data_IF_331740005332
#
_entry.id   IF_331740005332
#
_cell.length_a   1.000
_cell.length_b   1.000
_cell.length_c   1.000
_cell.angle_alpha   90.00
_cell.angle_beta   90.00
_cell.angle_gamma   90.00
#
_symmetry.space_group_name_H-M   'P 1'
#
loop_
_entity.id
_entity.type
_entity.pdbx_description
1 polymer ?
#
# COMPACT_ATOMS: atom_id res chain seq x y z
N UNK A 1 -18.37 -52.81 3.17
CA UNK A 1 -19.24 -51.90 3.02
C UNK A 1 -19.43 -50.50 3.67
N UNK A 2 -19.56 -51.27 5.16
CA UNK A 2 -19.42 -50.50 6.42
C UNK A 2 -18.26 -49.54 6.64
N UNK A 3 -17.02 -49.98 6.40
CA UNK A 3 -16.12 -49.20 6.74
C UNK A 3 -16.01 -47.60 5.64
N UNK A 4 -16.42 -48.05 4.67
CA UNK A 4 -15.71 -47.06 3.48
C UNK A 4 -16.83 -45.88 3.93
N UNK A 5 -17.87 -46.35 4.56
CA UNK A 5 -19.10 -45.04 4.94
C UNK A 5 -18.21 -44.04 6.12
N UNK A 6 -17.56 -44.88 6.97
CA UNK A 6 -16.96 -44.48 8.63
C UNK A 6 -16.07 -43.63 8.12
N UNK A 7 -15.36 -43.81 7.38
CA UNK A 7 -13.98 -43.28 6.69
C UNK A 7 -13.88 -41.98 5.77
N UNK A 8 -15.12 -42.02 4.87
CA UNK A 8 -15.93 -40.98 4.22
C UNK A 8 -16.38 -39.52 5.30
N UNK A 9 -17.48 -39.80 6.29
CA UNK A 9 -17.61 -39.38 7.59
C UNK A 9 -16.65 -38.54 8.05
N UNK A 10 -15.33 -39.49 8.37
CA UNK A 10 -14.47 -39.40 9.37
C UNK A 10 -13.61 -37.79 8.08
N UNK A 11 -13.38 -38.04 7.01
CA UNK A 11 -12.67 -37.10 6.30
C UNK A 11 -13.55 -35.93 6.01
N UNK A 12 -14.78 -35.76 6.27
CA UNK A 12 -15.94 -34.59 5.79
C UNK A 12 -15.96 -33.94 7.36
N UNK A 13 -15.56 -34.14 8.52
CA UNK A 13 -15.25 -33.51 10.20
C UNK A 13 -13.73 -32.96 9.61
N UNK A 14 -12.77 -32.94 8.93
CA UNK A 14 -11.81 -32.59 9.02
C UNK A 14 -11.57 -31.24 8.20
N UNK A 15 -12.89 -30.40 7.59
CA UNK A 15 -12.70 -29.07 6.88
C UNK A 15 -12.95 -27.91 7.04
N UNK A 16 -13.11 -27.29 8.35
CA UNK A 16 -12.59 -26.47 9.31
C UNK A 16 -11.36 -25.50 9.47
N UNK A 17 -11.01 -25.92 8.70
CA UNK A 17 -9.27 -25.20 8.67
C UNK A 17 -9.86 -23.60 7.89
N UNK A 18 -9.93 -22.77 8.85
CA UNK A 18 -10.06 -21.41 8.71
C UNK A 18 -8.23 -21.35 7.68
N UNK A 19 -8.36 -21.79 6.31
CA UNK A 19 -7.01 -21.13 5.59
C UNK A 19 -7.22 -19.68 5.23
N UNK A 20 -6.42 -18.52 5.37
CA UNK A 20 -6.04 -17.92 4.27
C UNK A 20 -6.89 -17.24 3.20
N UNK A 21 -8.42 -17.42 2.82
CA UNK A 21 -8.69 -17.22 1.56
C UNK A 21 -8.87 -15.58 0.95
N UNK A 22 -8.10 -14.91 0.50
CA UNK A 22 -7.94 -13.64 0.51
C UNK A 22 -7.89 -13.43 -1.44
N UNK A 23 -8.50 -12.70 -1.76
CA UNK A 23 -8.32 -12.00 -2.72
C UNK A 23 -7.29 -10.82 -2.96
N UNK A 24 -6.07 -11.50 -3.30
CA UNK A 24 -4.84 -11.04 -4.04
C UNK A 24 -5.11 -9.34 -4.88
N UNK A 25 -5.44 -8.40 -4.57
CA UNK A 25 -5.59 -7.05 -5.12
C UNK A 25 -3.71 -7.48 -6.51
N UNK A 26 -4.71 -7.65 -7.24
CA UNK A 26 -3.69 -8.05 -8.98
C UNK A 26 -3.17 -6.80 -9.10
N UNK A 27 -3.37 -5.38 -9.09
CA UNK A 27 -3.27 -4.41 -9.29
C UNK A 27 -2.64 -3.50 -8.36
N UNK A 28 -1.44 -3.41 -8.72
CA UNK A 28 -0.44 -1.90 -7.99
C UNK A 28 -1.42 -0.98 -7.79
N UNK A 29 -1.97 -0.35 -8.57
CA UNK A 29 -3.11 0.77 -7.93
C UNK A 29 -4.29 0.40 -6.99
N UNK A 30 -4.95 -0.99 -7.03
CA UNK A 30 -5.32 -0.90 -6.21
C UNK A 30 -4.89 -1.69 -4.57
N UNK A 31 -3.84 -2.26 -4.64
CA UNK A 31 -2.89 -2.64 -3.17
C UNK A 31 -2.44 -1.21 -3.02
N UNK A 32 -1.81 -0.13 -3.45
CA UNK A 32 -1.72 1.16 -3.10
C UNK A 32 -2.82 1.57 -2.49
N UNK A 33 -4.14 1.94 -2.44
CA UNK A 33 -4.93 2.55 -2.23
C UNK A 33 -5.51 1.63 -0.85
N UNK A 34 -5.38 0.73 -0.80
CA UNK A 34 -5.46 -0.46 0.05
C UNK A 34 -4.76 -0.21 1.43
N UNK A 35 -3.92 -0.27 0.83
CA UNK A 35 -2.32 -0.12 1.84
C UNK A 35 -2.46 1.14 2.71
N UNK A 36 -1.78 1.16 3.65
CA UNK A 36 -1.41 2.75 4.80
C UNK A 36 -0.48 3.04 4.37
N UNK A 37 0.52 1.97 4.54
CA UNK A 37 2.11 2.16 4.19
C UNK A 37 2.56 1.68 3.01
N UNK A 38 3.08 2.12 1.93
CA UNK A 38 4.00 1.67 1.01
C UNK A 38 5.43 2.17 0.76
N UNK A 39 6.55 0.92 0.76
CA UNK A 39 7.28 1.45 1.35
C UNK A 39 8.43 0.48 0.22
N UNK A 40 9.46 0.98 0.00
CA UNK A 40 10.63 0.03 -0.93
C UNK A 40 12.18 0.66 0.12
N UNK A 41 12.58 -0.81 0.78
CA UNK A 41 13.51 -1.13 1.37
C UNK A 41 14.27 -2.27 1.57
N UNK A 42 15.25 -2.75 2.71
CA UNK A 42 16.33 -3.18 2.76
C UNK A 42 15.88 -4.49 3.38
N UNK A 43 15.47 -5.31 3.89
CA UNK A 43 15.53 -6.14 5.09
C UNK A 43 17.03 -6.31 6.05
N UNK A 44 17.17 -5.66 6.83
CA UNK A 44 18.28 -5.48 7.81
C UNK A 44 18.40 -6.82 9.00
N UNK A 45 17.48 -7.43 9.25
CA UNK A 45 17.20 -8.17 10.29
C UNK A 45 15.92 -8.84 10.77
N UNK A 46 15.78 -10.41 10.78
CA UNK A 46 14.75 -11.06 11.09
C UNK A 46 14.86 -11.49 12.88
N UNK A 47 13.64 -11.28 13.41
CA UNK A 47 13.64 -12.91 14.27
C UNK A 47 12.50 -13.05 14.82
N UNK A 48 12.41 -14.57 15.27
CA UNK A 48 11.08 -14.82 15.24
C UNK A 48 10.72 -14.33 17.10
N UNK A 49 9.66 -14.04 17.32
CA UNK A 49 9.17 -12.92 18.68
C UNK A 49 8.17 -13.64 19.02
N UNK A 50 7.64 -13.68 20.43
CA UNK A 50 6.12 -14.12 20.86
C UNK A 50 5.36 -13.08 20.12
N UNK A 51 4.30 -13.36 20.76
CA UNK A 51 2.62 -12.59 19.98
C UNK A 51 2.77 -11.62 20.65
N UNK A 52 2.82 -11.83 22.05
CA UNK A 52 2.82 -10.41 23.00
C UNK A 52 4.06 -9.40 23.09
N UNK A 53 5.25 -9.52 22.29
CA UNK A 53 6.06 -8.67 21.68
C UNK A 53 5.78 -7.64 21.04
N UNK A 54 4.84 -7.96 20.11
CA UNK A 54 4.08 -7.12 19.15
C UNK A 54 3.26 -5.98 19.88
N UNK A 55 3.02 -6.72 20.65
CA UNK A 55 1.53 -6.09 21.67
C UNK A 55 1.75 -4.42 22.16
N UNK A 56 0.89 -3.42 22.04
CA UNK A 56 1.13 -2.29 22.49
C UNK A 56 0.95 -2.75 24.48
N UNK A 57 2.17 -2.09 25.34
CA UNK A 57 2.82 -2.64 26.38
C UNK A 57 1.33 -2.34 27.53
N UNK A 58 0.87 -1.32 27.40
CA UNK A 58 -0.67 -0.69 28.07
C UNK A 58 -1.44 -1.58 28.15
N UNK A 59 -1.88 -1.92 26.62
CA UNK A 59 -2.81 -2.89 26.12
C UNK A 59 -2.69 -3.92 26.57
N UNK A 60 -1.58 -4.67 26.24
CA UNK A 60 -1.48 -5.80 27.19
C UNK A 60 -1.33 -6.09 28.51
N UNK A 61 -1.04 -4.83 28.81
CA UNK A 61 -1.27 -5.51 30.96
C UNK A 61 -2.74 -5.19 31.06
N UNK A 62 -3.52 -4.40 30.55
CA UNK A 62 -4.60 -4.02 30.63
C UNK A 62 -5.49 -5.59 30.28
N UNK A 63 -4.97 -6.09 28.95
CA UNK A 63 -5.62 -7.42 28.43
C UNK A 63 -5.16 -8.52 29.37
N UNK A 64 -3.95 -8.48 29.93
CA UNK A 64 -3.94 -9.45 30.71
C UNK A 64 -4.47 -9.34 32.53
N UNK A 65 -4.69 -8.18 32.40
CA UNK A 65 -5.37 -7.89 34.08
C UNK A 65 -7.13 -8.08 34.30
N UNK A 66 -7.87 -7.67 32.91
CA UNK A 66 -9.34 -7.88 32.77
C UNK A 66 -9.78 -9.02 32.48
N UNK A 67 -9.37 -9.98 32.10
CA UNK A 67 -9.95 -11.06 31.02
C UNK A 67 -8.93 -12.20 32.12
N UNK A 68 -9.51 -13.52 32.38
CA UNK A 68 -9.04 -14.66 33.26
C UNK A 68 -8.95 -15.07 31.76
N UNK A 69 -7.47 -15.20 31.13
CA UNK A 69 -7.20 -15.62 29.73
C UNK A 69 -7.45 -17.20 30.21
N UNK A 70 -7.72 -17.86 29.48
CA UNK A 70 -7.94 -19.17 29.14
C UNK A 70 -6.45 -20.04 28.69
N UNK A 71 -6.46 -21.00 28.95
CA UNK A 71 -5.18 -21.38 28.42
C UNK A 71 -4.29 -21.58 27.37
N UNK A 72 -5.55 -21.77 26.09
CA UNK A 72 -5.36 -21.54 24.88
C UNK A 72 -5.09 -19.76 24.63
N UNK A 73 -5.49 -18.89 25.04
CA UNK A 73 -4.68 -17.41 25.08
C UNK A 73 -3.53 -16.80 25.51
N UNK A 74 -3.37 -17.82 26.60
CA UNK A 74 -2.11 -17.33 27.56
C UNK A 74 -0.79 -18.35 26.42
N UNK A 75 -1.34 -19.68 25.95
CA UNK A 75 -0.64 -20.06 25.11
C UNK A 75 -0.31 -19.17 23.75
N UNK A 76 -0.95 -18.91 22.76
CA UNK A 76 -1.06 -18.16 22.04
C UNK A 76 -0.22 -17.11 22.40
N UNK A 77 -0.29 -15.75 23.44
CA UNK A 77 0.50 -14.70 23.72
C UNK A 77 1.51 -15.17 23.75
N UNK A 78 2.20 -16.33 24.43
CA UNK A 78 3.68 -16.48 24.82
C UNK A 78 4.17 -17.44 23.75
N UNK A 79 3.46 -17.56 22.86
CA UNK A 79 4.06 -18.75 21.55
C UNK A 79 4.43 -17.58 20.65
N UNK A 80 5.42 -18.75 20.02
CA UNK A 80 7.12 -18.08 19.09
C UNK A 80 6.53 -18.08 17.89
N UNK A 81 5.14 -16.94 17.41
CA UNK A 81 4.39 -17.70 16.08
C UNK A 81 4.42 -16.22 15.30
N UNK A 82 5.10 -15.20 15.51
CA UNK A 82 5.17 -14.03 14.75
C UNK A 82 6.87 -13.91 14.45
N UNK A 83 7.01 -13.34 12.57
CA UNK A 83 7.87 -12.40 12.42
C UNK A 83 8.37 -11.60 12.67
N UNK A 84 8.92 -10.88 12.87
CA UNK A 84 9.72 -9.71 13.06
C UNK A 84 11.00 -9.16 11.96
N UNK A 85 10.39 -7.95 11.13
CA UNK A 85 11.28 -8.05 10.40
C UNK A 85 11.53 -6.44 10.60
N UNK A 86 12.87 -6.01 10.27
CA UNK A 86 13.88 -4.42 10.48
C UNK A 86 13.89 -4.12 8.91
N UNK A 87 13.07 -2.82 8.21
CA UNK A 87 13.21 -2.80 7.13
C UNK A 87 14.19 -1.25 7.40
N UNK A 88 15.22 -1.28 6.50
CA UNK A 88 15.96 -0.02 5.97
C UNK A 88 15.25 0.38 4.96
N UNK A 89 14.17 1.88 5.36
CA UNK A 89 13.95 2.50 4.40
C UNK A 89 14.98 2.89 3.19
N UNK A 90 14.76 2.76 2.20
CA UNK A 90 15.58 3.47 0.88
C UNK A 90 14.42 4.34 0.30
N UNK A 91 13.10 4.28 0.24
CA UNK A 91 12.01 5.28 -0.17
C UNK A 91 10.89 5.40 0.23
N UNK A 92 10.00 6.13 0.95
CA UNK A 92 8.61 6.21 0.65
C UNK A 92 7.17 6.57 -0.06
N UNK A 93 6.51 5.68 -0.62
CA UNK A 93 5.54 6.04 -1.33
C UNK A 93 3.84 6.69 -0.75
N UNK A 94 3.81 5.84 0.24
CA UNK A 94 2.71 5.89 1.17
C UNK A 94 2.99 6.09 2.66
N UNK A 95 2.09 6.68 3.61
CA UNK A 95 2.24 6.79 5.23
C UNK A 95 2.78 8.04 5.56
N UNK A 96 2.63 7.76 6.71
CA UNK A 96 4.00 8.34 7.68
C UNK A 96 5.09 8.09 8.41
N UNK A 97 6.06 7.78 8.05
CA UNK A 97 6.98 6.86 8.79
C UNK A 97 8.79 8.36 9.14
N UNK A 98 8.78 8.32 10.59
CA UNK A 98 9.54 9.52 11.54
C UNK A 98 11.20 8.65 11.81
N UNK A 99 11.38 7.38 11.13
CA UNK A 99 12.59 6.64 11.20
C UNK A 99 13.00 6.49 9.84
N UNK A 100 14.37 5.92 9.75
CA UNK A 100 15.29 5.33 8.73
C UNK A 100 14.64 4.02 8.46
N UNK A 101 14.07 3.34 9.64
CA UNK A 101 13.85 2.02 9.70
C UNK A 101 12.53 1.81 10.37
N UNK A 102 11.67 0.43 9.26
CA UNK A 102 10.31 0.34 10.01
C UNK A 102 10.52 -0.83 10.72
N UNK A 103 9.78 -1.08 11.57
CA UNK A 103 9.42 -2.70 12.34
C UNK A 103 8.33 -3.09 11.38
N UNK A 104 8.35 -4.75 10.92
CA UNK A 104 7.48 -5.18 9.99
C UNK A 104 6.57 -6.25 11.03
N UNK A 105 5.78 -6.67 11.20
CA UNK A 105 5.25 -8.14 11.98
C UNK A 105 4.80 -9.15 10.57
N UNK A 106 4.48 -9.92 10.63
CA UNK A 106 4.09 -11.26 9.93
C UNK A 106 3.61 -12.37 10.85
N UNK A 107 2.61 -13.55 10.33
CA UNK A 107 2.69 -14.69 10.92
C UNK A 107 3.81 -15.96 10.39
N UNK A 108 3.93 -16.40 11.13
CA UNK A 108 5.29 -17.67 10.61
C UNK A 108 4.56 -18.46 9.27
N UNK A 109 3.51 -18.67 9.36
CA UNK A 109 2.84 -19.57 8.37
C UNK A 109 1.74 -18.95 7.50
N UNK A 110 2.23 -19.44 5.94
CA UNK A 110 1.14 -18.81 5.03
C UNK A 110 -0.14 -18.97 5.78
N UNK A 111 -0.88 -20.54 6.27
CA UNK A 111 -1.80 -20.83 6.71
C UNK A 111 -2.37 -19.97 7.17
N UNK A 112 -1.69 -18.77 8.07
CA UNK A 112 -2.22 -18.16 8.80
C UNK A 112 -2.19 -16.63 8.05
N UNK A 113 -1.71 -16.66 7.33
CA UNK A 113 -1.97 -15.35 6.48
C UNK A 113 -0.51 -14.28 6.26
N UNK A 114 0.34 -15.36 6.65
CA UNK A 114 1.77 -14.85 7.13
C UNK A 114 2.66 -14.89 5.65
N UNK A 115 3.22 -13.78 5.45
CA UNK A 115 4.38 -13.66 4.43
C UNK A 115 5.62 -14.28 4.92
N UNK A 116 5.56 -15.11 4.44
CA UNK A 116 6.97 -16.52 4.60
C UNK A 116 7.99 -15.41 4.03
N UNK A 117 8.39 -14.86 2.81
CA UNK A 117 9.18 -14.43 1.92
C UNK A 117 10.46 -13.48 2.28
N UNK A 118 10.69 -13.13 3.59
CA UNK A 118 11.44 -12.06 4.13
C UNK A 118 13.24 -13.14 3.90
N UNK A 119 13.55 -11.84 3.40
CA UNK A 119 15.06 -12.53 3.83
C UNK A 119 16.02 -11.36 3.86
N UNK A 120 16.97 -11.64 4.87
CA UNK A 120 18.47 -10.65 5.23
C UNK A 120 19.18 -10.22 3.70
N UNK A 121 19.11 -8.87 3.71
CA UNK A 121 20.11 -8.14 2.91
C UNK A 121 19.11 -8.30 1.23
N UNK A 122 18.02 -8.58 1.46
CA UNK A 122 17.20 -8.42 0.39
C UNK A 122 16.28 -7.43 0.23
N UNK A 123 16.03 -6.40 -1.03
CA UNK A 123 15.39 -6.08 -1.15
C UNK A 123 13.89 -5.77 -1.31
N UNK A 124 12.94 -5.16 -0.72
CA UNK A 124 11.39 -5.20 -1.38
C UNK A 124 10.36 -3.95 -1.00
N UNK A 125 9.29 -4.30 -2.22
CA UNK A 125 8.01 -3.25 -1.85
C UNK A 125 7.67 -4.06 -1.05
N UNK A 126 6.71 -3.29 0.02
CA UNK A 126 6.16 -3.68 0.98
C UNK A 126 4.45 -2.86 1.11
N UNK A 127 3.73 -3.34 0.85
CA UNK A 127 2.21 -2.96 1.23
C UNK A 127 1.91 -3.56 2.88
N UNK A 128 1.49 -2.40 3.64
CA UNK A 128 1.52 -2.75 5.02
C UNK A 128 0.26 -1.77 5.32
N UNK A 129 -0.04 -1.84 6.27
CA UNK A 129 -1.05 -1.13 7.70
C UNK A 129 -0.18 -1.55 9.25
N UNK A 130 -0.70 -0.25 9.91
CA UNK A 130 -0.44 -0.20 11.59
C UNK A 130 -1.74 -1.22 12.01
N UNK A 131 -2.43 -1.52 11.36
CA UNK A 131 -3.12 -2.43 12.25
C UNK A 131 -3.12 -3.83 11.67
N UNK A 132 -2.98 -4.64 12.21
CA UNK A 132 -3.36 -6.44 11.98
C UNK A 132 -4.74 -6.69 11.65
N UNK A 133 -5.13 -7.73 11.00
CA UNK A 133 -6.01 -8.63 10.96
C UNK A 133 -5.88 -10.02 11.85
N UNK A 134 -4.52 -9.77 12.22
CA UNK A 134 -4.42 -11.23 13.59
C UNK A 134 -4.96 -10.73 14.78
N UNK A 135 -4.76 -9.45 15.04
CA UNK A 135 -5.34 -8.86 16.67
C UNK A 135 -7.21 -9.26 16.30
N UNK A 136 -7.38 -9.13 15.47
CA UNK A 136 -9.10 -9.13 15.36
C UNK A 136 -10.16 -10.48 15.76
N UNK A 137 -9.25 -11.52 16.17
CA UNK A 137 -9.37 -12.66 16.73
C UNK A 137 -9.24 -12.56 17.99
N UNK A 138 -8.14 -11.87 18.99
CA UNK A 138 -8.22 -11.72 19.71
C UNK A 138 -9.51 -10.89 20.75
N UNK A 139 -10.48 -11.33 21.36
CA UNK A 139 -11.36 -10.05 21.83
C UNK A 139 -11.21 -9.29 22.31
N UNK A 140 -11.79 -7.84 21.78
CA UNK A 140 -11.28 -6.62 22.19
C UNK A 140 -12.00 -6.27 23.04
N UNK A 141 -11.06 -6.17 24.37
CA UNK A 141 -11.81 -5.71 25.59
C UNK A 141 -12.47 -4.36 25.50
N UNK A 142 -13.51 -4.29 25.63
CA UNK A 142 -14.69 -2.96 25.63
C UNK A 142 -13.74 -1.47 25.93
N UNK A 143 -13.58 -0.70 25.03
CA UNK A 143 -12.70 0.18 24.75
C UNK A 143 -12.00 -0.21 23.26
N UNK A 144 -11.82 1.30 22.77
CA UNK A 144 -10.84 1.40 21.16
C UNK A 144 -9.51 1.42 21.45
N UNK A 145 -9.45 0.35 22.41
CA UNK A 145 -7.67 0.43 22.35
C UNK A 145 -6.84 -0.82 21.29
N UNK A 146 -6.14 -0.50 20.54
CA UNK A 146 -5.36 -0.72 19.88
C UNK A 146 -4.09 -2.06 20.01
N UNK A 147 -4.67 -3.16 20.39
CA UNK A 147 -3.32 -4.26 20.26
C UNK A 147 -1.93 -3.44 19.48
N UNK A 148 -1.94 -3.68 18.60
CA UNK A 148 -0.64 -3.43 17.97
C UNK A 148 0.27 -2.17 18.56
N UNK A 149 1.46 -2.47 18.58
CA UNK A 149 2.41 -1.67 19.09
C UNK A 149 2.78 -0.32 18.20
N UNK A 150 2.52 0.70 18.96
CA UNK A 150 2.62 1.82 17.86
C UNK A 150 3.92 1.80 16.93
N UNK A 151 3.84 2.65 16.31
CA UNK A 151 5.25 2.35 14.99
C UNK A 151 5.44 1.89 14.41
N UNK A 152 4.78 0.61 14.27
CA UNK A 152 4.99 -1.02 13.65
C UNK A 152 4.30 -1.28 12.46
N UNK A 153 4.33 -1.83 11.28
CA UNK A 153 3.39 -2.24 10.36
C UNK A 153 3.37 -3.54 10.63
N UNK A 154 1.76 -4.27 10.06
CA UNK A 154 1.50 -5.90 9.88
C UNK A 154 1.74 -5.81 8.01
N UNK A 155 2.23 -7.16 7.97
CA UNK A 155 2.49 -7.52 6.12
C UNK A 155 1.55 -9.03 6.31
N UNK A 156 0.80 -9.24 5.48
CA UNK A 156 -0.11 -10.31 5.57
C UNK A 156 0.54 -10.99 4.00
N UNK A 157 0.42 -12.54 3.66
CA UNK A 157 0.47 -13.36 2.33
C UNK A 157 -0.62 -12.51 1.52
N UNK A 158 -1.29 -12.14 1.86
CA UNK A 158 -2.76 -11.19 0.96
C UNK A 158 -2.14 -9.72 0.38
N UNK A 159 -1.03 -8.94 1.09
CA UNK A 159 -0.42 -7.98 0.54
C UNK A 159 0.56 -8.58 -0.48
N UNK A 160 0.30 -7.72 -1.81
CA UNK A 160 1.42 -7.82 -2.96
C UNK A 160 2.89 -7.52 -2.68
N UNK A 161 3.02 -7.42 -1.31
CA UNK A 161 4.39 -7.70 -1.14
C UNK A 161 5.23 -8.57 -1.66
N UNK A 162 6.61 -8.24 -2.08
CA UNK A 162 7.30 -9.47 -2.79
C UNK A 162 8.31 -8.22 -3.11
N UNK A 163 9.44 -9.54 -3.22
CA UNK A 163 10.81 -8.80 -3.90
C UNK A 163 11.07 -7.93 -4.80
N UNK A 164 12.10 -6.90 -4.77
CA UNK A 164 12.12 -5.96 -5.85
C UNK A 164 11.73 -6.15 -7.20
N UNK A 165 11.00 -5.79 -7.96
CA UNK A 165 10.56 -5.68 -9.06
C UNK A 165 10.35 -4.23 -9.93
N UNK A 166 11.44 -4.02 -10.93
CA UNK A 166 11.69 -2.67 -11.14
C UNK A 166 10.07 -2.44 -11.97
N UNK A 167 9.41 -2.97 -12.59
CA UNK A 167 8.08 -2.40 -12.98
C UNK A 167 7.01 -1.78 -12.08
N UNK A 168 7.38 -3.13 -11.18
CA UNK A 168 6.41 -2.18 -9.50
C UNK A 168 6.70 -0.97 -9.13
N UNK A 169 8.30 -0.84 -9.09
CA UNK A 169 9.10 0.59 -8.10
C UNK A 169 8.56 1.75 -9.51
N UNK A 170 8.71 1.14 -10.72
CA UNK A 170 8.35 2.70 -12.02
C UNK A 170 6.61 3.23 -11.61
N UNK A 171 5.77 2.18 -11.55
CA UNK A 171 4.36 2.25 -11.33
C UNK A 171 3.86 2.92 -9.93
N UNK A 172 5.50 2.87 -9.01
CA UNK A 172 4.90 3.63 -7.59
C UNK A 172 5.71 4.92 -7.95
N UNK A 173 6.70 5.22 -8.65
CA UNK A 173 7.12 6.68 -8.85
C UNK A 173 5.93 7.60 -9.37
N UNK A 174 5.45 6.59 -10.59
CA UNK A 174 4.37 7.35 -10.97
C UNK A 174 3.27 7.80 -10.21
N UNK A 175 2.83 7.04 -9.53
CA UNK A 175 1.89 7.33 -8.60
C UNK A 175 2.43 8.62 -7.97
N UNK A 176 3.66 8.18 -7.27
CA UNK A 176 4.01 9.60 -6.07
C UNK A 176 3.67 10.56 -6.78
N UNK A 177 4.60 10.75 -8.11
CA UNK A 177 4.86 12.01 -8.85
C UNK A 177 2.99 12.14 -9.64
N UNK A 178 2.14 11.22 -9.26
CA UNK A 178 0.81 11.82 -9.26
C UNK A 178 0.14 12.91 -8.73
N UNK A 179 0.55 12.02 -7.31
CA UNK A 179 -0.03 12.49 -6.36
C UNK A 179 0.66 14.00 -5.78
N UNK A 180 2.06 14.40 -5.92
CA UNK A 180 2.43 15.31 -5.85
C UNK A 180 1.73 16.40 -6.68
N UNK A 181 1.60 16.09 -8.21
CA UNK A 181 0.92 17.12 -9.09
C UNK A 181 -0.45 17.55 -8.74
N UNK A 182 -1.25 16.31 -8.26
CA UNK A 182 -2.56 16.88 -7.56
C UNK A 182 -2.53 17.65 -6.67
N UNK A 183 -1.53 17.47 -5.93
CA UNK A 183 -1.21 18.62 -4.47
C UNK A 183 -1.00 19.85 -5.15
N UNK A 184 -0.46 19.98 -5.82
CA UNK A 184 0.21 21.10 -6.67
C UNK A 184 -1.19 21.99 -7.11
N UNK A 185 -1.92 21.24 -7.92
CA UNK A 185 -3.28 21.84 -8.91
C UNK A 185 -4.21 22.10 -7.63
N UNK A 186 -4.47 21.32 -6.72
CA UNK A 186 -5.32 21.76 -5.20
C UNK A 186 -4.29 23.03 -4.66
N UNK A 187 -3.07 23.20 -4.37
CA UNK A 187 -3.30 24.48 -4.02
C UNK A 187 -2.76 25.57 -4.36
N UNK A 188 -2.95 25.81 -6.12
CA UNK A 188 -3.15 26.78 -6.87
C UNK A 188 -4.40 27.11 -7.08
N UNK A 189 -5.28 26.73 -6.57
CA UNK A 189 -6.95 26.84 -7.21
C UNK A 189 -7.21 26.58 -8.38
N UNK A 190 -6.28 25.83 -8.98
CA UNK A 190 -6.44 25.81 -10.46
C UNK A 190 -8.00 24.91 -10.46
N UNK A 191 -8.30 24.10 -9.25
CA UNK A 191 -9.27 23.30 -9.33
C UNK A 191 -10.72 23.57 -8.98
N UNK A 192 -10.78 24.84 -8.75
CA UNK A 192 -11.94 25.73 -8.33
C UNK A 192 -13.36 26.44 -9.59
N UNK A 193 -12.57 26.61 -10.77
CA UNK A 193 -13.21 27.09 -12.38
C UNK A 193 -13.71 25.74 -12.70
N UNK A 194 -14.97 25.17 -12.38
CA UNK A 194 -15.96 24.00 -12.62
C UNK A 194 -16.44 24.33 -14.13
N UNK A 195 -16.37 25.29 -14.45
CA UNK A 195 -16.72 26.25 -16.58
C UNK A 195 -15.39 25.86 -17.45
N UNK A 196 -14.04 26.27 -16.75
CA UNK A 196 -12.96 26.20 -17.59
C UNK A 196 -11.95 24.96 -17.94
N UNK A 197 -12.26 24.40 -19.06
CA UNK A 197 -11.06 23.08 -20.02
C UNK A 197 -10.07 24.22 -19.57
N UNK A 198 -8.91 24.06 -18.39
CA UNK A 198 -7.26 23.84 -18.23
C UNK A 198 -7.46 23.03 -18.87
N UNK A 199 -6.45 22.10 -19.65
CA UNK A 199 -5.65 21.51 -20.22
C UNK A 199 -4.26 21.55 -19.37
N UNK A 200 -4.29 21.76 -17.51
CA UNK A 200 -2.96 22.08 -17.25
C UNK A 200 -2.18 20.80 -17.41
N UNK A 201 -0.95 21.08 -17.80
CA UNK A 201 0.08 20.25 -17.75
C UNK A 201 1.53 20.23 -16.58
N UNK A 202 1.25 19.54 -15.56
CA UNK A 202 2.17 19.90 -14.95
C UNK A 202 3.25 18.67 -15.34
N UNK A 203 4.85 19.50 -15.35
CA UNK A 203 5.55 18.54 -15.79
C UNK A 203 6.64 18.64 -14.67
N UNK A 204 7.18 17.06 -14.10
CA UNK A 204 8.15 17.51 -13.05
C UNK A 204 9.82 17.31 -14.04
N UNK A 205 9.93 18.15 -13.70
CA UNK A 205 11.46 17.97 -14.40
C UNK A 205 12.63 17.26 -13.88
N UNK A 206 13.81 16.44 -14.68
CA UNK A 206 14.86 16.04 -13.92
C UNK A 206 15.59 16.40 -12.89
N UNK A 207 15.08 18.03 -12.77
CA UNK A 207 15.86 18.30 -11.35
C UNK A 207 14.68 18.14 -10.02
N UNK A 208 13.51 17.42 -10.70
CA UNK A 208 12.39 17.24 -9.58
C UNK A 208 11.86 18.59 -9.25
N UNK A 209 11.39 19.06 -10.09
CA UNK A 209 10.86 20.78 -9.78
C UNK A 209 9.78 20.49 -10.93
N UNK A 210 8.57 20.59 -10.43
CA UNK A 210 7.55 20.78 -10.84
C UNK A 210 7.01 22.12 -11.68
N UNK A 211 7.57 22.10 -13.00
CA UNK A 211 7.10 23.58 -13.99
C UNK A 211 5.28 23.17 -14.71
N UNK A 212 5.21 24.26 -14.65
CA UNK A 212 3.74 24.42 -15.37
C UNK A 212 3.54 24.85 -16.59
N UNK A 213 2.85 23.79 -17.50
CA UNK A 213 2.93 24.14 -18.76
C UNK A 213 1.20 24.39 -18.91
N UNK A 214 0.67 25.64 -19.06
CA UNK A 214 -0.71 26.27 -19.28
C UNK A 214 -0.85 25.63 -20.95
N UNK A 215 -1.84 24.87 -21.22
CA UNK A 215 -2.59 24.51 -22.78
C UNK A 215 -3.87 25.62 -22.64
N UNK A 216 -3.12 26.14 -23.89
CA UNK A 216 -4.57 27.02 -23.88
C UNK A 216 -4.86 26.96 -26.25
N UNK A 217 -6.13 26.72 -25.90
CA UNK A 217 -6.41 25.91 -27.12
C UNK A 217 -5.45 24.91 -28.11
N UNK A 218 -5.21 24.01 -27.13
CA UNK A 218 -3.90 22.72 -27.94
C UNK A 218 -2.59 23.11 -28.10
N UNK A 219 -2.57 24.69 -27.27
CA UNK A 219 -1.08 24.56 -27.91
C UNK A 219 0.14 24.71 -26.69
N UNK A 220 1.04 24.70 -26.62
CA UNK A 220 2.28 24.43 -25.75
C UNK A 220 2.44 26.15 -25.35
N UNK A 221 2.31 26.46 -24.59
CA UNK A 221 2.20 27.66 -23.92
C UNK A 221 3.97 27.43 -22.89
N UNK A 222 5.31 27.27 -23.42
CA UNK A 222 6.36 26.81 -22.57
C UNK A 222 7.25 27.63 -22.89
N UNK A 223 8.18 28.40 -22.52
CA UNK A 223 9.47 28.35 -22.90
C UNK A 223 10.79 27.67 -23.18
N UNK A 224 10.40 26.28 -22.33
CA UNK A 224 11.45 25.30 -21.81
C UNK A 224 11.28 23.95 -23.07
N UNK A 225 12.26 23.58 -23.42
CA UNK A 225 12.49 22.22 -24.07
C UNK A 225 12.24 21.21 -23.11
N UNK A 226 10.99 20.79 -23.16
CA UNK A 226 11.28 19.06 -22.53
C UNK A 226 12.28 18.22 -22.52
N UNK A 227 12.45 17.40 -21.60
CA UNK A 227 13.61 16.73 -21.43
C UNK A 227 13.41 14.89 -21.42
N UNK A 228 14.64 14.17 -21.59
CA UNK A 228 14.42 12.82 -21.41
C UNK A 228 14.46 12.59 -19.97
N UNK A 229 13.39 12.04 -19.36
CA UNK A 229 13.26 11.69 -17.77
C UNK A 229 11.87 12.83 -17.76
N UNK A 230 11.32 13.67 -18.19
CA UNK A 230 10.17 14.33 -17.77
C UNK A 230 8.52 13.73 -17.73
N UNK A 231 8.06 13.88 -16.61
CA UNK A 231 6.50 13.05 -16.14
C UNK A 231 5.66 13.85 -16.71
N UNK A 232 4.62 13.86 -17.73
CA UNK A 232 3.76 15.04 -17.74
C UNK A 232 2.68 14.53 -17.62
N UNK A 233 1.60 15.41 -16.67
CA UNK A 233 0.31 14.90 -15.87
C UNK A 233 -0.52 16.16 -16.89
N UNK A 234 -1.10 15.68 -17.78
CA UNK A 234 -1.94 16.32 -18.48
C UNK A 234 -3.60 16.36 -18.13
N UNK A 235 -4.12 17.28 -17.03
CA UNK A 235 -5.83 17.07 -16.47
C UNK A 235 -6.58 17.32 -17.82
N UNK A 236 -7.42 16.42 -18.22
CA UNK A 236 -7.88 16.03 -19.71
C UNK A 236 -9.38 16.69 -18.58
N UNK A 237 -10.02 16.23 -17.61
CA UNK A 237 -11.11 16.89 -17.42
C UNK A 237 -11.35 17.39 -16.60
N UNK A 238 -12.34 18.21 -15.98
CA UNK A 238 -13.12 18.17 -14.50
C UNK A 238 -14.78 18.03 -14.95
N UNK A 239 -15.61 17.41 -14.54
CA UNK A 239 -17.03 17.48 -14.36
C UNK A 239 -17.62 16.72 -13.13
N UNK A 240 -17.91 18.01 -12.51
CA UNK A 240 -18.55 18.15 -11.29
C UNK A 240 -17.43 17.65 -10.41
N UNK A 241 -17.85 16.36 -9.31
CA UNK A 241 -16.77 15.80 -8.51
C UNK A 241 -16.00 14.49 -9.28
N UNK A 242 -15.69 14.72 -10.28
CA UNK A 242 -14.78 13.76 -11.00
C UNK A 242 -13.64 14.71 -11.80
N UNK A 243 -12.42 14.41 -11.57
CA UNK A 243 -11.58 14.48 -12.12
C UNK A 243 -10.76 13.47 -13.03
N UNK A 244 -10.40 13.45 -14.46
CA UNK A 244 -9.80 12.38 -15.04
C UNK A 244 -8.02 13.55 -15.58
N UNK A 245 -7.26 12.47 -15.15
CA UNK A 245 -5.76 13.16 -15.54
C UNK A 245 -5.10 11.97 -16.42
N UNK A 246 -4.51 12.40 -17.37
CA UNK A 246 -3.61 11.43 -18.39
C UNK A 246 -1.87 11.85 -18.05
N UNK A 247 -1.62 10.83 -17.81
CA UNK A 247 -0.11 10.77 -17.62
C UNK A 247 0.69 9.97 -19.18
N UNK A 248 2.07 10.79 -19.12
CA UNK A 248 3.07 10.33 -19.93
C UNK A 248 4.36 10.37 -19.26
N UNK A 249 4.95 9.31 -18.99
CA UNK A 249 6.48 8.95 -18.94
C UNK A 249 7.02 9.05 -20.05
N UNK A 250 8.78 9.52 -20.09
CA UNK A 250 9.31 9.13 -20.90
C UNK A 250 11.25 8.61 -20.49
N UNK A 251 11.04 7.44 -21.51
CA UNK A 251 12.72 7.01 -21.24
C UNK A 251 13.36 6.80 -22.73
N UNK A 252 14.90 6.48 -22.50
CA UNK A 252 15.51 6.93 -24.02
C UNK A 252 14.93 6.20 -24.95
N UNK A 253 14.12 6.55 -25.93
CA UNK A 253 13.87 5.80 -26.63
C UNK A 253 12.51 6.48 -26.88
N UNK A 254 11.72 6.87 -26.50
CA UNK A 254 10.18 7.20 -26.27
C UNK A 254 9.09 7.07 -25.15
N UNK A 255 7.92 6.61 -25.79
CA UNK A 255 6.90 7.01 -24.33
C UNK A 255 7.21 5.27 -23.76
N UNK A 256 7.25 5.48 -22.25
CA UNK A 256 7.48 4.32 -21.98
C UNK A 256 6.14 4.06 -20.78
N UNK A 257 5.17 4.94 -20.30
CA UNK A 257 4.16 4.50 -19.74
C UNK A 257 2.93 5.82 -20.08
N UNK A 258 1.94 5.62 -20.41
CA UNK A 258 0.63 6.45 -19.81
C UNK A 258 -0.22 5.78 -19.93
N UNK A 259 -1.58 6.64 -19.41
CA UNK A 259 -2.49 6.19 -18.70
C UNK A 259 -3.48 7.44 -18.12
N UNK A 260 -4.53 7.16 -17.78
CA UNK A 260 -5.55 8.23 -17.06
C UNK A 260 -5.54 7.93 -15.38
N UNK A 261 -5.66 8.55 -14.62
CA UNK A 261 -5.46 8.76 -13.24
C UNK A 261 -7.53 9.30 -12.80
N UNK A 262 -8.29 8.65 -12.73
CA UNK A 262 -9.64 9.38 -12.38
C UNK A 262 -9.64 9.36 -10.87
N UNK A 263 -10.16 10.69 -10.34
CA UNK A 263 -9.77 11.54 -8.91
C UNK A 263 -11.60 11.94 -9.01
N UNK A 264 -12.07 11.62 -7.33
CA UNK A 264 -13.40 11.90 -7.25
C UNK A 264 -12.91 12.58 -6.06
N UNK A 265 -13.91 13.89 -6.03
CA UNK A 265 -14.24 14.93 -5.01
C UNK A 265 -15.14 13.77 -3.44
N UNK A 266 -14.73 13.81 -2.71
CA UNK A 266 -15.24 13.32 -1.70
C UNK A 266 -15.55 14.51 -0.13
N UNK A 267 -16.63 15.35 0.10
CA UNK A 267 -17.38 16.57 0.31
C UNK A 267 -16.30 17.55 0.20
N UNK A 268 -14.97 17.57 0.88
CA UNK A 268 -13.93 18.93 0.36
C UNK A 268 -12.32 17.98 0.03
N UNK A 269 -12.31 17.36 -0.09
CA UNK A 269 -11.25 16.22 -0.86
C UNK A 269 -11.21 15.88 -1.65
N UNK A 270 -10.01 15.79 -3.20
CA UNK A 270 -10.05 15.12 -3.91
C UNK A 270 -9.39 13.65 -3.56
N UNK A 271 -9.96 12.42 -3.73
CA UNK A 271 -9.12 11.12 -3.36
C UNK A 271 -8.88 10.42 -4.97
N UNK A 272 -8.21 9.95 -5.24
CA UNK A 272 -8.05 8.60 -6.46
C UNK A 272 -8.76 7.79 -6.53
N UNK A 273 -9.78 7.91 -7.38
CA UNK A 273 -10.76 6.63 -7.71
C UNK A 273 -10.35 5.49 -8.23
N UNK A 274 -9.73 5.70 -9.57
CA UNK A 274 -9.01 4.70 -10.38
C UNK A 274 -7.87 4.97 -11.49
N UNK A 275 -6.96 4.40 -11.61
CA UNK A 275 -6.24 4.13 -12.54
C UNK A 275 -5.80 3.38 -13.72
N UNK A 276 -6.35 3.91 -15.10
CA UNK A 276 -6.27 3.18 -15.98
C UNK A 276 -4.63 3.29 -16.45
N UNK A 277 -4.28 1.55 -17.11
CA UNK A 277 -2.70 2.02 -18.00
C UNK A 277 -3.22 1.30 -19.00
N UNK A 278 -2.82 2.50 -20.04
CA UNK A 278 -2.70 1.98 -21.41
C UNK A 278 -1.13 1.72 -21.76
N UNK A 279 -1.00 0.77 -22.37
CA UNK A 279 0.02 -0.13 -22.57
C UNK A 279 1.16 0.77 -23.13
N UNK A 280 2.46 0.59 -22.75
CA UNK A 280 4.08 1.09 -23.28
C UNK A 280 3.58 0.82 -24.89
N UNK A 281 3.75 1.53 -25.55
CA UNK A 281 3.84 1.58 -27.23
C UNK A 281 5.25 1.40 -27.53
N UNK A 282 5.28 -0.03 -28.03
CA UNK A 282 6.75 -0.90 -28.63
C UNK A 282 6.80 0.35 -29.55
#
# INVERSE_FOLDING_TARGET
>A
MKGILILTYLLTLIQQGIACSCVYPTEISKAFVASKTVVYGEIVELKIIKVSDSMDPDSLRHYLQKEELNDLQSEILNSDFLIQAKLRIIELFKGEINNETLTLYTTRTGASCGFTGFEIGKQFIIYSSPNSYFFSHFYQPQGNRRLEKANTNWVTSCSITTALREDHLNMLQVIKIAREGLNILKTKDLLKNENKIYSTVLVKNYEGKFDHILFENDEIITNNELKRQDLILTLLSIQGNIAELSFKSFDDGGFVHNGTIKLVKNKREWAKDSMNYLSAIE
#
